data_IF_714759294504
#
_entry.id   IF_714759294504
#
_cell.length_a   1.000
_cell.length_b   1.000
_cell.length_c   1.000
_cell.angle_alpha   90.00
_cell.angle_beta   90.00
_cell.angle_gamma   90.00
#
_symmetry.space_group_name_H-M   'P 1'
#
loop_
_entity.id
_entity.type
_entity.pdbx_description
1 polymer ?
#
# COMPACT_ATOMS: atom_id res chain seq x y z
N UNK A 1 11.56 10.45 -33.71
CA UNK A 1 9.80 9.82 -32.98
C UNK A 1 9.79 11.33 -32.29
N UNK A 2 8.75 12.08 -32.38
CA UNK A 2 8.48 13.27 -31.97
C UNK A 2 7.21 12.82 -30.92
N UNK A 3 7.07 13.53 -29.37
CA UNK A 3 6.15 12.83 -28.51
C UNK A 3 5.93 14.69 -27.75
N UNK A 4 4.55 14.79 -27.54
CA UNK A 4 3.96 16.19 -26.79
C UNK A 4 3.08 15.82 -25.54
N UNK A 5 3.37 16.34 -24.31
CA UNK A 5 2.44 16.07 -23.12
C UNK A 5 1.64 17.73 -23.21
N UNK A 6 0.46 17.90 -22.54
CA UNK A 6 0.11 19.22 -22.35
C UNK A 6 -0.79 18.96 -21.06
N UNK A 7 -0.42 19.72 -20.42
CA UNK A 7 -1.50 19.81 -18.71
C UNK A 7 -2.55 21.16 -18.83
N UNK A 8 -3.67 21.14 -18.53
CA UNK A 8 -4.38 22.47 -18.30
C UNK A 8 -5.47 22.02 -16.78
N UNK A 9 -4.77 23.06 -15.70
CA UNK A 9 -5.67 22.81 -14.46
C UNK A 9 -7.21 23.25 -14.44
N UNK A 10 -7.66 23.92 -15.58
CA UNK A 10 -9.07 24.18 -14.92
C UNK A 10 -9.72 22.89 -15.95
N UNK A 11 -9.38 22.70 -16.88
CA UNK A 11 -10.11 21.30 -17.41
C UNK A 11 -9.99 19.72 -15.98
N UNK A 12 -11.25 19.96 -15.40
CA UNK A 12 -11.01 18.57 -14.18
C UNK A 12 -12.27 17.89 -14.58
N UNK A 13 -11.39 16.76 -14.34
CA UNK A 13 -12.15 15.64 -15.14
C UNK A 13 -13.04 14.73 -13.85
N UNK A 14 -12.23 14.81 -12.92
CA UNK A 14 -12.90 14.49 -11.44
C UNK A 14 -12.05 14.21 -9.93
N UNK A 15 -12.48 13.79 -9.15
CA UNK A 15 -11.70 13.72 -7.97
C UNK A 15 -11.36 12.07 -7.97
N UNK A 16 -9.97 12.11 -7.69
CA UNK A 16 -9.03 11.24 -7.70
C UNK A 16 -9.42 9.81 -5.89
N UNK A 17 -10.38 8.91 -5.81
CA UNK A 17 -11.03 8.45 -5.30
C UNK A 17 -9.84 7.64 -4.40
N UNK A 18 -9.82 8.22 -2.99
CA UNK A 18 -8.36 7.59 -2.25
C UNK A 18 -8.37 6.16 -1.98
N UNK A 19 -9.23 5.33 -2.02
CA UNK A 19 -9.14 4.04 -2.25
C UNK A 19 -8.44 3.41 -3.40
N UNK A 20 -8.14 3.81 -4.77
CA UNK A 20 -6.75 3.35 -5.36
C UNK A 20 -5.83 3.11 -5.55
N UNK A 21 -5.87 3.92 -3.79
CA UNK A 21 -4.19 3.77 -3.35
C UNK A 21 -4.31 2.12 -2.51
N UNK A 22 -5.68 1.51 -2.02
CA UNK A 22 -5.85 0.27 -1.50
C UNK A 22 -4.60 -0.45 -0.84
N UNK A 23 -4.69 -1.32 -0.27
CA UNK A 23 -3.58 -2.45 -0.18
C UNK A 23 -4.64 -3.81 0.72
N UNK A 24 -4.16 -4.82 -0.13
CA UNK A 24 -4.76 -6.23 -0.10
C UNK A 24 -4.04 -7.81 1.10
N UNK A 25 -4.40 -7.98 2.09
CA UNK A 25 -3.28 -8.52 2.95
C UNK A 25 -4.36 -9.84 3.47
N UNK A 26 -3.90 -11.16 3.16
CA UNK A 26 -4.28 -12.29 2.83
C UNK A 26 -3.76 -13.66 3.67
N UNK A 27 -4.42 -14.65 4.83
CA UNK A 27 -3.93 -15.56 5.58
C UNK A 27 -3.35 -16.26 4.33
N UNK A 28 -2.02 -16.21 3.72
CA UNK A 28 -1.14 -16.93 2.24
C UNK A 28 0.05 -16.66 2.79
N UNK A 29 0.84 -17.66 2.83
CA UNK A 29 2.38 -17.85 3.29
C UNK A 29 2.46 -16.85 4.34
N UNK A 30 3.70 -16.14 4.20
CA UNK A 30 4.29 -15.39 5.44
C UNK A 30 3.87 -13.94 4.87
N UNK A 31 2.24 -13.92 4.65
CA UNK A 31 1.79 -12.64 4.68
C UNK A 31 1.38 -11.92 5.82
N UNK A 32 0.93 -12.71 6.73
CA UNK A 32 0.37 -12.47 7.68
C UNK A 32 1.34 -13.29 8.92
N UNK A 33 1.33 -14.64 8.88
CA UNK A 33 2.88 -14.96 9.87
C UNK A 33 4.34 -15.56 9.47
N UNK A 34 4.83 -14.16 10.13
CA UNK A 34 6.57 -13.75 9.52
C UNK A 34 6.58 -12.61 8.46
N UNK A 35 5.34 -12.37 8.31
CA UNK A 35 4.55 -11.07 7.79
C UNK A 35 5.10 -9.88 8.51
N UNK A 36 3.32 -9.46 8.63
CA UNK A 36 3.06 -8.63 9.35
C UNK A 36 2.55 -9.19 10.86
N UNK A 37 2.87 -9.91 11.10
CA UNK A 37 2.90 -10.46 12.56
C UNK A 37 3.79 -11.83 12.62
N UNK A 38 4.52 -11.66 13.79
CA UNK A 38 5.63 -12.64 14.42
C UNK A 38 5.67 -12.55 15.50
N UNK A 39 5.25 -13.48 17.08
CA UNK A 39 5.24 -12.96 18.38
C UNK A 39 6.49 -12.88 19.22
N UNK A 40 7.43 -13.87 18.66
CA UNK A 40 8.63 -14.19 19.11
C UNK A 40 9.89 -13.61 18.54
N UNK A 41 9.70 -12.31 17.40
CA UNK A 41 10.59 -11.70 17.12
C UNK A 41 11.11 -11.03 17.61
N UNK A 42 12.20 -10.41 17.59
CA UNK A 42 13.08 -8.70 18.14
C UNK A 42 12.74 -7.98 17.96
N UNK A 43 12.45 -7.72 16.44
CA UNK A 43 11.58 -6.82 15.65
C UNK A 43 9.97 -6.50 15.37
N UNK A 44 9.38 -7.49 16.63
CA UNK A 44 7.62 -7.30 16.68
C UNK A 44 8.03 -6.27 18.01
N UNK A 45 6.91 -6.21 18.19
CA UNK A 45 6.14 -5.01 19.45
C UNK A 45 5.18 -6.25 20.45
N UNK A 46 4.91 -6.22 21.59
CA UNK A 46 4.26 -6.57 22.34
C UNK A 46 2.57 -6.96 22.19
N UNK A 47 2.40 -6.96 20.67
CA UNK A 47 1.12 -7.19 20.35
C UNK A 47 1.78 -8.17 18.78
N UNK A 48 2.90 -8.42 18.93
CA UNK A 48 3.75 -9.59 17.66
C UNK A 48 3.81 -8.48 15.94
N UNK A 49 3.14 -7.43 16.48
CA UNK A 49 3.39 -6.81 14.69
C UNK A 49 4.60 -5.90 14.46
N UNK A 50 5.15 -6.37 13.42
CA UNK A 50 6.58 -5.95 12.81
C UNK A 50 6.81 -4.25 12.88
N UNK A 51 7.58 -3.79 13.74
CA UNK A 51 8.26 -2.18 13.85
C UNK A 51 8.88 -1.87 12.75
#
# INVERSE_FOLDING_TARGET
MNYKIEVNRERRIGKIHPNIYGHFIEHMSRCIYGGIYEERSNLSDENGFRK
#
